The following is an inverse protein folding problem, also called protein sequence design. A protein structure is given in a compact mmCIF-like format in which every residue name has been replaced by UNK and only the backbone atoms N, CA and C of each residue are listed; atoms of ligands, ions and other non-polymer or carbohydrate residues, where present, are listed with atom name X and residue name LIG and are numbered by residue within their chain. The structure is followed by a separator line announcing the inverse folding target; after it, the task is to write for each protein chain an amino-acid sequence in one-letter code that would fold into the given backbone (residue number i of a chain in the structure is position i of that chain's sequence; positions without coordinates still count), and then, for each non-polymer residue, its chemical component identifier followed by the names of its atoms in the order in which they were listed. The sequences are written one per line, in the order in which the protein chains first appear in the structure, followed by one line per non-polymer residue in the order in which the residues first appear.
data_IF_472626717609
#
_entry.id   IF_472626717609
#
_cell.length_a   1.000
_cell.length_b   1.000
_cell.length_c   1.000
_cell.angle_alpha   90.00
_cell.angle_beta   90.00
_cell.angle_gamma   90.00
#
_symmetry.space_group_name_H-M   'P 1'
#
loop_
_entity.id
_entity.type
_entity.pdbx_description
1 polymer ?
#
# COMPACT_ATOMS: atom_id res chain seq x y z
N UNK A 1 -55.51 -10.45 -36.36
CA UNK A 1 -55.34 -10.93 -34.30
C UNK A 1 -54.17 -10.02 -34.19
N UNK A 2 -53.64 -8.79 -34.42
CA UNK A 2 -53.42 -8.76 -32.79
C UNK A 2 -54.28 -6.97 -32.53
N UNK A 3 -54.76 -6.55 -31.44
CA UNK A 3 -54.57 -5.28 -31.17
C UNK A 3 -55.27 -5.60 -29.78
N UNK A 4 -54.61 -5.69 -28.90
CA UNK A 4 -54.51 -5.53 -26.94
C UNK A 4 -53.39 -5.55 -26.15
N UNK A 5 -52.49 -4.49 -26.75
CA UNK A 5 -51.46 -4.08 -25.97
C UNK A 5 -51.41 -2.23 -26.05
N UNK A 6 -52.03 -1.90 -26.88
CA UNK A 6 -51.93 -0.46 -27.08
C UNK A 6 -53.11 0.66 -25.95
N UNK A 7 -53.87 -0.14 -25.28
CA UNK A 7 -54.65 0.57 -24.75
C UNK A 7 -54.73 1.05 -22.93
N UNK A 8 -53.63 0.39 -22.68
CA UNK A 8 -52.72 0.49 -21.49
C UNK A 8 -52.16 1.33 -21.01
N UNK A 9 -51.51 2.23 -21.94
CA UNK A 9 -50.24 3.40 -21.40
C UNK A 9 -51.43 4.89 -21.16
N UNK A 10 -52.18 4.99 -21.69
CA UNK A 10 -52.99 6.08 -21.63
C UNK A 10 -53.91 6.43 -20.55
N UNK A 11 -53.78 5.53 -19.07
CA UNK A 11 -54.52 5.64 -18.33
C UNK A 11 -53.97 5.90 -17.07
N UNK A 12 -52.68 5.90 -17.36
CA UNK A 12 -51.37 6.10 -16.09
C UNK A 12 -51.13 8.00 -15.94
N UNK A 13 -50.84 8.67 -16.73
CA UNK A 13 -50.50 9.74 -16.98
C UNK A 13 -51.67 11.24 -16.58
N UNK A 14 -52.86 10.86 -16.18
CA UNK A 14 -53.79 11.61 -15.83
C UNK A 14 -54.36 11.96 -14.38
N UNK A 15 -53.23 11.47 -13.37
CA UNK A 15 -53.55 10.91 -12.11
C UNK A 15 -52.71 11.95 -10.98
N UNK A 16 -51.40 12.56 -12.25
CA UNK A 16 -50.61 13.46 -11.08
C UNK A 16 -50.59 15.10 -11.56
N UNK A 17 -51.84 15.63 -11.98
CA UNK A 17 -51.97 17.03 -12.42
C UNK A 17 -53.29 17.63 -11.45
N UNK A 18 -53.48 17.05 -10.24
CA UNK A 18 -54.69 17.36 -9.22
C UNK A 18 -53.82 17.67 -7.51
N UNK A 19 -52.42 17.39 -7.49
CA UNK A 19 -52.19 18.16 -6.07
C UNK A 19 -51.48 19.17 -5.82
N UNK A 20 -51.46 19.62 -6.67
CA UNK A 20 -50.72 21.28 -6.81
C UNK A 20 -51.17 22.48 -6.95
N UNK A 21 -52.01 22.49 -6.10
CA UNK A 21 -53.17 23.92 -5.85
C UNK A 21 -53.64 23.67 -4.54
N UNK A 22 -53.09 23.44 -3.63
CA UNK A 22 -53.54 24.39 -1.86
C UNK A 22 -52.16 24.33 -0.89
N UNK A 23 -51.65 25.24 -0.84
CA UNK A 23 -50.77 25.87 -0.17
C UNK A 23 -50.11 27.19 -0.32
N UNK A 24 -51.22 28.59 0.14
CA UNK A 24 -50.60 30.05 -0.24
C UNK A 24 -51.69 30.17 1.09
N UNK A 25 -50.68 30.15 2.28
CA UNK A 25 -51.01 31.40 3.39
C UNK A 25 -50.57 30.70 4.58
N UNK A 26 -49.27 31.27 4.72
CA UNK A 26 -48.79 31.92 6.03
C UNK A 26 -47.27 32.66 6.21
N UNK A 27 -47.22 33.55 5.87
CA UNK A 27 -45.88 34.35 5.84
C UNK A 27 -45.91 35.46 7.80
N UNK A 28 -45.40 35.04 8.43
CA UNK A 28 -45.41 35.98 9.75
C UNK A 28 -44.12 35.74 10.30
N UNK A 29 -42.91 37.20 10.76
CA UNK A 29 -42.23 37.24 11.13
C UNK A 29 -41.10 36.07 11.59
N UNK A 30 -39.65 36.36 11.39
CA UNK A 30 -38.43 36.56 11.68
C UNK A 30 -37.18 37.08 11.58
N UNK A 31 -37.13 37.99 12.21
CA UNK A 31 -36.13 39.32 11.77
C UNK A 31 -34.66 39.30 12.98
N UNK A 32 -34.32 38.17 13.08
CA UNK A 32 -33.01 37.91 14.06
C UNK A 32 -32.20 37.08 14.06
N UNK A 33 -31.72 36.48 12.48
CA UNK A 33 -30.71 35.42 12.45
C UNK A 33 -29.87 35.71 11.36
N UNK A 34 -29.49 36.47 11.18
CA UNK A 34 -28.05 37.09 10.52
C UNK A 34 -26.83 37.33 11.12
N UNK A 35 -27.26 38.03 12.39
CA UNK A 35 -25.64 39.05 13.15
C UNK A 35 -25.48 37.85 13.28
N UNK A 36 -25.50 36.65 14.16
CA UNK A 36 -25.06 35.69 14.60
C UNK A 36 -24.04 34.66 14.13
N UNK A 37 -24.60 34.57 13.20
CA UNK A 37 -23.51 33.67 11.82
C UNK A 37 -22.30 34.29 11.03
N UNK A 38 -22.28 35.97 11.37
CA UNK A 38 -20.96 36.28 10.95
C UNK A 38 -20.11 36.87 12.01
N UNK A 39 -20.21 36.75 12.89
CA UNK A 39 -19.57 36.68 14.08
C UNK A 39 -18.82 35.59 14.39
N UNK A 40 -19.18 34.48 14.52
CA UNK A 40 -18.70 32.89 14.57
C UNK A 40 -18.05 32.56 13.58
N UNK A 41 -18.45 33.49 12.07
CA UNK A 41 -17.49 32.66 10.99
C UNK A 41 -16.29 33.92 11.40
N UNK A 42 -16.34 35.14 11.74
CA UNK A 42 -14.83 35.96 11.83
C UNK A 42 -14.14 35.58 13.44
N UNK A 43 -14.50 34.87 14.46
CA UNK A 43 -13.79 34.02 15.22
C UNK A 43 -13.20 33.09 14.97
N UNK A 44 -13.93 32.09 13.84
CA UNK A 44 -12.88 30.72 13.28
C UNK A 44 -12.07 31.31 12.38
N UNK A 45 -12.47 32.21 11.72
CA UNK A 45 -11.33 32.27 10.80
C UNK A 45 -9.84 33.19 11.25
N UNK A 46 -10.27 33.88 12.15
CA UNK A 46 -9.42 34.62 13.29
C UNK A 46 -8.47 33.04 14.08
N UNK A 47 -8.91 32.24 14.31
CA UNK A 47 -9.02 30.87 14.92
C UNK A 47 -8.05 30.08 13.72
N UNK A 48 -8.69 29.79 13.30
CA UNK A 48 -8.17 29.41 11.69
C UNK A 48 -6.64 29.78 11.23
N UNK A 49 -6.27 31.29 11.38
CA UNK A 49 -5.41 32.13 10.73
C UNK A 49 -4.18 31.84 11.89
N UNK A 50 -4.62 31.78 13.37
CA UNK A 50 -3.91 31.68 14.32
C UNK A 50 -2.87 30.06 14.27
N UNK A 51 -3.99 29.14 13.74
CA UNK A 51 -3.23 27.63 14.08
C UNK A 51 -2.49 27.20 12.04
N UNK A 52 -2.97 27.97 11.57
CA UNK A 52 -2.40 28.03 10.41
C UNK A 52 -0.71 29.14 10.19
N UNK A 53 -0.69 29.26 11.22
CA UNK A 53 0.87 29.69 11.46
C UNK A 53 1.96 29.03 12.54
N UNK A 54 1.22 28.20 13.16
CA UNK A 54 1.77 27.16 13.45
C UNK A 54 1.93 25.47 12.99
N UNK A 55 1.90 25.71 11.77
CA UNK A 55 1.62 23.97 11.36
C UNK A 55 2.43 24.18 10.29
N UNK A 56 3.75 25.66 9.58
CA UNK A 56 4.49 25.74 8.80
C UNK A 56 5.76 25.03 9.36
N UNK A 57 6.04 25.09 10.62
CA UNK A 57 7.78 24.84 11.34
C UNK A 57 8.25 23.25 11.12
N UNK A 58 7.30 22.17 11.40
CA UNK A 58 7.81 20.63 11.31
C UNK A 58 7.82 20.21 10.25
N UNK A 59 7.31 20.79 8.61
CA UNK A 59 7.42 19.79 7.95
C UNK A 59 8.27 20.12 7.06
N UNK A 60 9.34 21.65 7.45
CA UNK A 60 10.87 21.65 6.71
C UNK A 60 11.54 21.12 6.91
N UNK A 61 11.67 20.47 8.76
CA UNK A 61 12.66 19.63 9.50
C UNK A 61 12.50 18.11 8.83
N UNK A 62 10.79 17.81 8.86
CA UNK A 62 10.67 16.44 8.19
C UNK A 62 11.15 16.01 7.12
N UNK A 63 10.70 17.09 5.72
CA UNK A 63 11.00 17.04 4.25
C UNK A 63 12.82 16.76 4.16
N UNK A 64 13.60 17.62 4.79
CA UNK A 64 14.79 17.29 4.79
C UNK A 64 15.31 16.42 5.64
N UNK A 65 14.24 15.59 6.34
CA UNK A 65 14.75 14.17 7.30
C UNK A 65 14.70 13.37 5.74
N UNK A 66 13.26 13.52 5.52
CA UNK A 66 13.06 12.51 4.54
C UNK A 66 14.69 11.84 3.14
N UNK A 67 14.57 13.01 3.00
CA UNK A 67 16.00 13.33 1.53
C UNK A 67 17.44 12.65 2.61
N UNK A 68 17.26 12.75 3.74
CA UNK A 68 18.86 12.78 4.63
C UNK A 68 18.98 11.19 4.56
N UNK A 69 17.83 10.57 5.62
CA UNK A 69 17.79 9.27 5.95
C UNK A 69 17.88 8.44 5.13
N UNK A 70 17.52 8.94 3.55
CA UNK A 70 17.66 7.37 2.32
C UNK A 70 19.27 7.64 1.97
N UNK A 71 19.89 8.69 2.13
CA UNK A 71 21.24 9.27 1.18
C UNK A 71 22.27 8.07 2.21
N UNK A 72 23.08 7.60 1.42
CA UNK A 72 24.46 6.99 2.47
C UNK A 72 24.80 7.46 3.40
N UNK A 73 25.13 6.59 4.43
CA UNK A 73 25.79 7.82 5.98
C UNK A 73 26.97 8.04 5.93
N UNK A 74 27.65 7.82 4.67
CA UNK A 74 29.15 8.87 4.62
C UNK A 74 28.68 9.97 3.77
N UNK A 75 27.98 10.53 2.96
CA UNK A 75 27.22 11.38 2.70
C UNK A 75 26.47 12.19 3.53
N UNK A 76 25.63 11.46 4.64
CA UNK A 76 24.92 12.41 5.76
C UNK A 76 25.09 13.54 6.09
N UNK A 77 26.38 13.95 6.98
CA UNK A 77 26.58 14.89 7.48
C UNK A 77 27.16 16.42 6.36
N UNK A 78 27.71 16.13 5.66
CA UNK A 78 27.73 16.57 3.90
C UNK A 78 26.29 17.33 3.70
N UNK A 79 25.66 16.46 3.33
CA UNK A 79 24.15 16.99 2.93
C UNK A 79 23.11 17.83 4.01
N UNK A 80 23.18 16.75 5.40
CA UNK A 80 22.71 17.60 6.59
C UNK A 80 23.39 19.18 6.65
N UNK A 81 24.16 19.02 6.73
CA UNK A 81 25.32 20.72 6.69
C UNK A 81 24.87 21.44 5.40
N UNK A 82 24.62 21.18 4.39
CA UNK A 82 23.99 21.78 3.29
C UNK A 82 22.68 22.35 3.34
N UNK A 83 21.62 21.18 3.75
CA UNK A 83 20.16 21.43 4.01
C UNK A 83 20.30 22.98 5.51
N UNK A 84 20.92 22.14 6.27
CA UNK A 84 20.73 23.72 7.15
C UNK A 84 21.27 24.88 7.04
N UNK A 85 22.48 24.77 6.40
CA UNK A 85 22.84 25.86 5.30
C UNK A 85 22.13 26.86 4.79
N UNK A 86 20.92 25.85 3.99
CA UNK A 86 19.92 26.01 2.91
C UNK A 86 18.87 26.98 3.96
N UNK A 87 18.70 26.27 4.33
CA UNK A 87 17.32 26.64 5.37
C UNK A 87 17.63 27.95 6.43
N UNK A 88 19.05 28.35 7.20
CA UNK A 88 19.57 29.24 7.08
C UNK A 88 19.69 31.10 6.24
N UNK A 89 19.59 30.15 4.80
CA UNK A 89 19.81 31.51 4.08
C UNK A 89 18.49 31.28 3.40
N UNK A 90 17.22 30.85 3.68
CA UNK A 90 15.87 31.08 3.39
C UNK A 90 15.24 31.89 4.61
N UNK A 91 16.32 32.34 5.59
CA UNK A 91 15.40 32.72 7.07
C UNK A 91 14.91 31.56 8.33
N UNK A 92 15.11 30.70 7.76
CA UNK A 92 14.77 29.88 9.12
C UNK A 92 15.39 28.77 9.49
N UNK A 93 15.81 29.94 11.09
CA UNK A 93 16.44 29.32 12.38
C UNK A 93 16.31 28.19 12.54
N UNK A 94 15.13 28.24 13.26
CA UNK A 94 14.27 26.71 13.62
C UNK A 94 15.05 25.56 13.18
N UNK A 95 14.12 25.87 11.86
CA UNK A 95 14.66 24.42 10.70
C UNK A 95 16.10 24.47 10.14
N UNK A 96 17.05 25.36 10.32
CA UNK A 96 17.79 24.69 10.22
C UNK A 96 18.81 24.05 11.70
N UNK A 97 18.14 24.81 12.73
CA UNK A 97 18.92 24.15 13.71
C UNK A 97 17.91 22.65 13.87
N UNK A 98 16.91 22.01 13.71
CA UNK A 98 16.49 20.90 13.37
C UNK A 98 17.01 20.03 13.01
N UNK A 99 17.58 20.39 11.50
CA UNK A 99 17.73 20.12 10.65
C UNK A 99 19.80 19.30 11.44
N UNK A 100 20.45 20.29 11.94
CA UNK A 100 21.70 20.35 12.11
C UNK A 100 21.74 19.36 13.59
N UNK A 101 20.67 19.43 14.01
CA UNK A 101 20.61 18.69 15.33
C UNK A 101 20.36 16.79 14.61
N UNK A 102 20.04 16.36 13.88
CA UNK A 102 19.90 15.27 13.07
C UNK A 102 20.89 14.44 13.26
N UNK A 103 20.80 12.91 13.56
CA UNK A 103 21.96 12.06 14.21
C UNK A 103 22.21 11.01 12.65
N UNK A 104 23.57 11.06 12.66
CA UNK A 104 23.98 10.55 11.48
C UNK A 104 23.03 8.38 11.53
N UNK A 105 22.77 8.10 10.61
CA UNK A 105 21.76 6.82 10.85
C UNK A 105 23.32 5.98 11.04
N UNK A 106 22.83 4.68 11.39
CA UNK A 106 23.74 3.29 11.27
C UNK A 106 23.63 2.73 9.98
N UNK A 107 24.52 2.21 9.85
CA UNK A 107 24.47 1.51 7.71
C UNK A 107 23.14 0.22 8.43
N UNK A 108 23.00 -0.25 9.49
CA UNK A 108 21.40 -1.15 9.43
C UNK A 108 20.36 -0.44 9.37
N UNK A 109 20.22 0.84 10.24
CA UNK A 109 19.18 1.93 10.21
C UNK A 109 18.64 2.46 8.65
N UNK A 110 19.66 2.89 8.40
CA UNK A 110 19.79 3.61 6.68
C UNK A 110 19.16 2.65 5.42
N UNK A 111 19.75 1.37 5.96
CA UNK A 111 19.07 0.26 5.13
C UNK A 111 17.45 -0.25 5.46
N UNK A 112 16.93 0.06 6.89
CA UNK A 112 15.80 -0.18 7.24
C UNK A 112 15.08 1.15 6.71
N UNK A 113 15.53 2.62 6.50
CA UNK A 113 14.97 3.41 5.99
C UNK A 113 14.72 3.35 4.87
N UNK A 114 15.59 3.32 4.00
CA UNK A 114 15.55 2.98 2.85
C UNK A 114 14.46 2.22 2.00
N UNK A 115 14.38 0.70 2.23
CA UNK A 115 13.45 -0.26 2.57
C UNK A 115 11.88 0.45 2.62
N UNK A 116 11.68 1.10 3.51
CA UNK A 116 10.39 1.70 4.35
C UNK A 116 9.66 2.59 3.22
N UNK A 117 11.12 3.76 2.84
CA UNK A 117 10.63 4.26 1.96
C UNK A 117 10.80 4.32 0.46
N UNK A 118 11.19 3.07 0.23
CA UNK A 118 11.16 2.58 -1.14
C UNK A 118 9.74 2.23 -1.98
N UNK A 119 9.01 1.28 -0.53
CA UNK A 119 8.06 1.07 -1.14
C UNK A 119 6.67 0.67 0.36
N UNK A 120 6.06 1.86 0.37
CA UNK A 120 5.13 2.02 1.01
C UNK A 120 4.11 0.95 1.44
N UNK A 121 4.02 -0.20 0.68
CA UNK A 121 3.54 -1.39 0.85
C UNK A 121 3.89 -2.24 1.62
N UNK A 122 5.27 -2.06 2.28
CA UNK A 122 6.07 -2.89 2.98
C UNK A 122 6.21 -2.34 4.15
N UNK A 123 5.81 -0.93 4.37
CA UNK A 123 5.56 -0.35 5.37
C UNK A 123 4.35 -0.40 6.26
N UNK A 124 3.37 -0.90 5.09
CA UNK A 124 1.49 -1.55 5.49
C UNK A 124 1.87 -3.12 6.10
N UNK A 125 2.30 -3.49 4.93
CA UNK A 125 2.63 -5.44 5.53
C UNK A 125 3.27 -5.30 6.77
N UNK A 126 4.28 -4.91 7.70
CA UNK A 126 5.24 -5.00 8.88
C UNK A 126 4.16 -4.45 9.76
N UNK A 127 3.04 -3.33 9.67
CA UNK A 127 2.62 -3.24 10.56
C UNK A 127 0.98 -3.94 10.82
N UNK A 128 0.52 -4.43 9.21
CA UNK A 128 -0.39 -5.31 9.57
C UNK A 128 0.11 -6.86 10.04
N UNK A 129 0.59 -7.41 9.87
CA UNK A 129 1.14 -8.72 10.38
C UNK A 129 2.03 -8.68 12.09
N UNK A 130 2.18 -7.04 12.31
CA UNK A 130 2.66 -7.24 13.77
C UNK A 130 1.10 -6.84 14.27
N UNK A 131 0.59 -6.65 13.74
CA UNK A 131 -1.22 -6.21 14.70
C UNK A 131 -1.58 -7.87 14.46
N UNK A 132 -1.62 -8.53 13.40
CA UNK A 132 -2.51 -9.90 13.39
C UNK A 132 -1.71 -10.66 14.92
N UNK A 133 -0.27 -10.47 15.08
CA UNK A 133 0.64 -11.38 15.89
C UNK A 133 0.10 -11.04 17.07
N UNK A 134 -0.25 -9.82 17.59
CA UNK A 134 -0.74 -9.05 18.58
C UNK A 134 -2.07 -9.79 18.93
N UNK A 135 -2.74 -9.30 18.29
CA UNK A 135 -4.19 -10.11 18.01
C UNK A 135 -4.60 -11.71 18.29
N UNK A 136 -3.38 -12.28 17.91
CA UNK A 136 -3.81 -13.85 17.61
C UNK A 136 -3.10 -14.19 18.89
N UNK A 137 -1.87 -13.61 19.88
CA UNK A 137 -1.76 -13.48 21.25
C UNK A 137 -2.32 -13.29 22.02
N UNK A 138 -3.40 -12.08 21.88
CA UNK A 138 -4.26 -11.76 22.86
C UNK A 138 -5.83 -12.65 22.61
N UNK A 139 -5.67 -13.36 21.89
CA UNK A 139 -7.14 -14.20 21.62
C UNK A 139 -6.80 -15.89 22.26
N UNK A 140 -4.87 -15.89 22.36
CA UNK A 140 -4.74 -17.10 22.72
C UNK A 140 -4.73 -18.46 21.58
N UNK A 141 -5.01 -18.01 19.82
CA UNK A 141 -4.57 -18.36 19.20
C UNK A 141 -3.71 -19.71 18.46
N UNK A 142 -3.65 -20.27 19.19
CA UNK A 142 -2.13 -21.24 19.24
C UNK A 142 -2.02 -21.59 17.35
N UNK A 143 -2.73 -22.13 16.67
CA UNK A 143 -2.75 -22.37 15.13
C UNK A 143 -2.68 -20.85 14.74
N UNK A 144 -3.37 -19.92 15.12
CA UNK A 144 -3.34 -18.72 14.12
C UNK A 144 -1.58 -18.20 14.75
N UNK A 145 -1.48 -18.40 15.63
CA UNK A 145 0.07 -17.59 15.92
C UNK A 145 1.32 -18.59 15.32
N UNK A 146 0.84 -20.01 15.36
CA UNK A 146 2.23 -20.81 14.03
C UNK A 146 2.14 -20.45 12.83
N UNK A 147 1.00 -19.72 12.19
CA UNK A 147 0.88 -19.48 10.81
C UNK A 147 1.36 -17.94 10.71
N UNK A 148 1.02 -17.11 11.69
CA UNK A 148 1.95 -15.78 11.48
C UNK A 148 3.09 -15.68 12.13
N UNK A 149 3.69 -16.57 12.75
CA UNK A 149 5.12 -16.53 12.85
C UNK A 149 5.58 -17.27 11.78
N UNK A 150 5.15 -18.47 11.17
CA UNK A 150 5.45 -18.36 9.61
C UNK A 150 5.89 -16.98 8.64
N UNK A 151 4.57 -16.73 8.94
CA UNK A 151 4.80 -15.26 7.81
C UNK A 151 5.78 -14.24 8.49
N UNK A 152 6.02 -14.33 10.02
CA UNK A 152 7.05 -13.00 10.41
C UNK A 152 8.16 -13.74 9.68
N UNK A 153 8.94 -14.70 9.80
CA UNK A 153 9.88 -15.46 9.37
C UNK A 153 10.04 -15.32 7.51
N UNK A 154 9.49 -15.69 6.99
CA UNK A 154 9.32 -15.32 5.91
C UNK A 154 9.33 -13.65 5.02
N UNK A 155 8.60 -12.89 5.53
CA UNK A 155 8.74 -11.74 5.79
C UNK A 155 10.22 -10.70 6.14
N UNK A 156 10.81 -11.17 6.91
CA UNK A 156 11.99 -11.05 7.66
C UNK A 156 12.63 -11.30 6.92
N UNK A 157 12.78 -12.72 6.45
CA UNK A 157 13.64 -12.94 5.28
C UNK A 157 13.72 -12.35 3.99
N UNK A 158 12.80 -12.22 3.49
CA UNK A 158 12.83 -11.45 2.47
C UNK A 158 13.06 -10.10 2.12
N UNK A 159 12.82 -9.11 3.39
CA UNK A 159 13.26 -7.72 3.73
C UNK A 159 14.72 -7.68 3.89
N UNK A 160 15.44 -8.80 4.60
CA UNK A 160 16.53 -8.85 4.91
C UNK A 160 17.26 -9.31 3.16
N UNK A 161 16.84 -10.25 2.37
CA UNK A 161 17.20 -9.76 0.99
C UNK A 161 17.09 -8.59 0.48
N UNK A 162 16.34 -8.30 0.25
CA UNK A 162 15.79 -6.93 -0.24
C UNK A 162 17.10 -6.13 -0.13
N UNK A 163 17.21 -5.91 1.35
CA UNK A 163 18.25 -4.76 1.79
C UNK A 163 19.09 -5.11 1.48
N UNK A 164 19.69 -6.17 1.22
CA UNK A 164 21.19 -6.85 0.76
C UNK A 164 20.96 -6.43 -0.84
N UNK A 165 20.03 -6.71 -1.90
CA UNK A 165 19.91 -6.30 -2.79
C UNK A 165 19.87 -4.56 -3.32
N UNK A 166 19.15 -3.49 -2.38
CA UNK A 166 19.36 -2.50 -2.47
C UNK A 166 20.95 -1.87 -2.18
N UNK A 167 21.63 -2.41 -1.12
CA UNK A 167 22.82 -1.84 -0.77
C UNK A 167 23.78 -2.36 -2.02
N UNK A 168 23.48 -3.06 -2.86
CA UNK A 168 24.74 -3.86 -3.81
C UNK A 168 24.61 -2.73 -4.87
N UNK A 169 22.89 -2.15 -5.31
CA UNK A 169 22.89 -1.52 -6.66
C UNK A 169 23.16 -0.13 -6.00
N UNK A 170 23.39 0.06 -4.76
CA UNK A 170 24.19 1.05 -4.02
C UNK A 170 25.65 1.26 -3.95
N UNK A 171 25.93 -0.04 -4.47
CA UNK A 171 27.69 -0.12 -4.46
C UNK A 171 28.13 -0.07 -2.93
N UNK A 172 27.40 -0.84 -1.98
CA UNK A 172 27.75 -1.55 -1.08
C UNK A 172 27.72 -2.80 -0.36
N UNK A 173 28.61 -3.40 -0.33
CA UNK A 173 28.87 -4.87 0.59
C UNK A 173 28.38 -4.93 2.17
N UNK A 174 27.50 -5.41 2.11
CA UNK A 174 26.73 -5.48 3.63
C UNK A 174 27.39 -6.70 4.36
N UNK A 175 27.75 -6.85 5.45
CA UNK A 175 28.23 -7.69 6.28
C UNK A 175 27.63 -8.53 6.92
N UNK A 176 27.60 -9.91 7.50
CA UNK A 176 26.81 -10.56 7.80
C UNK A 176 25.85 -9.84 9.18
N UNK A 177 27.29 -9.46 9.92
CA UNK A 177 26.48 -8.75 11.38
C UNK A 177 25.61 -7.47 10.95
N UNK A 178 25.44 -7.14 9.48
CA UNK A 178 24.85 -5.72 9.51
C UNK A 178 23.51 -6.48 8.70
N UNK A 179 23.51 -7.23 8.36
CA UNK A 179 22.15 -8.03 7.84
C UNK A 179 21.04 -8.80 9.70
N UNK A 180 22.23 -9.12 10.04
CA UNK A 180 21.47 -9.58 11.41
C UNK A 180 21.29 -8.24 12.13
N UNK A 181 21.46 -7.14 12.55
CA UNK A 181 20.99 -5.86 12.57
C UNK A 181 19.39 -5.42 12.32
N UNK A 182 19.62 -6.03 11.04
CA UNK A 182 18.53 -5.63 10.27
C UNK A 182 17.58 -6.31 10.22
N UNK A 183 17.82 -7.83 10.59
CA UNK A 183 16.59 -8.96 11.01
C UNK A 183 16.08 -8.69 12.27
N UNK A 184 16.85 -8.17 13.25
CA UNK A 184 16.73 -7.98 14.67
C UNK A 184 15.71 -6.81 15.04
N UNK A 185 16.20 -5.99 14.41
CA UNK A 185 15.41 -4.60 14.05
C UNK A 185 13.85 -4.61 13.46
N UNK A 186 13.66 -5.57 12.16
CA UNK A 186 12.27 -5.92 11.77
C UNK A 186 11.41 -7.03 12.90
N UNK A 187 12.36 -7.97 13.13
CA UNK A 187 11.90 -8.72 14.32
C UNK A 187 11.12 -7.89 15.72
N UNK A 188 12.01 -7.10 16.18
CA UNK A 188 11.36 -5.43 16.99
C UNK A 188 10.05 -5.17 16.77
N UNK A 189 10.34 -4.70 15.30
CA UNK A 189 8.70 -4.01 15.00
C UNK A 189 7.58 -4.82 14.66
N UNK A 190 7.58 -5.87 14.45
CA UNK A 190 6.68 -7.04 14.35
C UNK A 190 6.07 -7.11 15.67
N UNK A 191 6.95 -7.18 16.64
CA UNK A 191 6.47 -7.61 18.24
C UNK A 191 6.16 -6.51 18.52
N UNK A 192 6.73 -5.19 18.63
CA UNK A 192 6.37 -3.69 19.13
C UNK A 192 5.88 -2.75 18.65
N UNK A 193 4.96 -1.84 18.81
CA UNK A 193 3.94 -1.22 18.20
C UNK A 193 4.78 0.14 18.08
N UNK A 194 5.30 0.44 19.24
CA UNK A 194 6.40 1.70 19.03
C UNK A 194 7.67 1.39 18.21
N UNK A 195 8.19 0.39 18.31
CA UNK A 195 9.21 0.22 17.16
C UNK A 195 8.61 0.25 15.69
N UNK A 196 7.53 -0.40 15.50
CA UNK A 196 7.26 -0.18 13.95
C UNK A 196 6.73 0.96 13.32
N UNK A 197 6.40 2.05 14.72
CA UNK A 197 5.83 3.82 13.71
C UNK A 197 7.39 3.78 13.85
N UNK A 198 8.50 3.62 14.76
CA UNK A 198 10.07 4.60 14.44
C UNK A 198 10.35 3.55 13.19
N UNK A 199 10.50 2.65 13.04
CA UNK A 199 10.69 2.09 11.68
C UNK A 199 9.94 2.12 10.32
N UNK A 200 8.74 2.37 10.44
CA UNK A 200 8.10 2.65 9.38
C UNK A 200 7.65 3.96 9.33
N UNK A 201 8.18 4.60 9.86
CA UNK A 201 8.91 6.34 9.96
C UNK A 201 9.45 6.60 8.60
N UNK A 202 10.35 5.88 8.66
CA UNK A 202 11.79 5.45 7.80
C UNK A 202 12.91 6.87 7.78
N UNK A 203 12.81 7.17 9.17
CA UNK A 203 13.88 8.18 9.86
C UNK A 203 14.76 7.61 11.31
N UNK A 204 14.53 5.86 11.48
CA UNK A 204 15.92 5.47 11.97
C UNK A 204 17.27 5.80 12.09
N UNK A 205 18.02 5.95 13.29
CA UNK A 205 18.81 6.40 13.48
C UNK A 205 19.90 5.48 14.01
N UNK A 206 19.32 4.06 14.69
CA UNK A 206 19.61 3.27 15.35
C UNK A 206 19.29 1.55 15.18
N UNK A 207 19.84 0.53 15.47
CA UNK A 207 18.63 -0.74 15.47
C UNK A 207 18.41 -0.23 16.73
N UNK A 208 17.10 -1.47 16.91
CA UNK A 208 16.51 -1.79 17.30
C UNK A 208 16.33 -3.42 18.03
N UNK A 209 16.30 -3.16 19.04
CA UNK A 209 15.88 -4.92 19.72
C UNK A 209 14.40 -4.91 20.18
N UNK A 210 13.94 -6.17 21.02
CA UNK A 210 12.90 -6.22 21.53
C UNK A 210 13.42 -7.11 22.38
N UNK A 211 12.86 -6.16 23.79
CA UNK A 211 13.25 -6.59 24.84
C UNK A 211 12.25 -7.43 25.59
N UNK A 212 11.61 -9.22 25.40
CA UNK A 212 10.66 -9.55 25.77
C UNK A 212 11.59 -11.15 26.76
N UNK A 213 11.29 -11.37 27.59
CA UNK A 213 11.47 -12.49 28.58
C UNK A 213 12.61 -13.24 28.15
N UNK A 214 13.55 -12.28 28.38
CA UNK A 214 14.79 -12.60 28.95
C UNK A 214 14.95 -13.19 30.48
N UNK A 215 15.21 -14.72 30.55
CA UNK A 215 15.74 -15.15 32.50
C UNK A 215 17.69 -14.32 31.99
N UNK A 216 17.63 -13.69 33.38
CA UNK A 216 18.96 -13.62 33.28
C UNK A 216 20.01 -14.47 33.48
N UNK A 217 20.83 -14.25 32.13
CA UNK A 217 21.76 -15.50 32.06
C UNK A 217 23.24 -15.07 33.24
N UNK A 218 22.66 -15.96 34.27
CA UNK A 218 23.72 -16.05 35.71
C UNK A 218 24.85 -16.74 35.07
N UNK A 219 26.14 -16.44 34.15
CA UNK A 219 27.23 -16.50 34.14
C UNK A 219 28.21 -16.16 34.48
N UNK A 220 28.65 -16.57 36.29
CA UNK A 220 29.64 -16.05 37.22
C UNK A 220 30.37 -16.83 37.81
N UNK A 221 31.05 -18.17 37.15
CA UNK A 221 31.91 -18.83 37.67
C UNK A 221 33.03 -18.18 38.57
N UNK A 222 33.21 -19.14 39.47
CA UNK A 222 33.98 -18.99 40.90
C UNK A 222 35.33 -19.39 40.50
N UNK A 223 36.28 -18.08 41.11
CA UNK A 223 37.19 -19.34 41.50
C UNK A 223 37.82 -18.75 43.16
N UNK A 224 37.62 -19.96 44.34
CA UNK A 224 38.48 -19.75 45.35
C UNK A 224 39.09 -21.27 45.32
N UNK A 225 40.74 -21.72 46.18
CA UNK A 225 41.19 -20.34 47.54
C UNK A 225 42.90 -20.25 47.16
N UNK A 226 43.05 -20.02 48.27
CA UNK A 226 44.89 -19.86 48.35
C UNK A 226 45.00 -20.92 50.02
N UNK A 227 46.13 -21.67 49.48
CA UNK A 227 46.62 -22.67 50.70
C UNK A 227 47.56 -22.03 51.51
N UNK A 228 48.48 -22.61 52.67
CA UNK A 228 48.74 -23.96 53.04
C UNK A 228 48.81 -24.27 54.61
N UNK A 229 49.27 -24.99 55.28
CA UNK A 229 50.15 -26.06 54.43
C UNK A 229 49.84 -27.18 55.85
N UNK A 230 50.21 -28.72 55.26
CA UNK A 230 50.97 -29.77 55.97
C UNK A 230 50.03 -31.21 56.89
N UNK A 231 49.91 -31.87 56.25
CA UNK A 231 50.37 -33.62 57.14
C UNK A 231 50.61 -34.33 55.81
N UNK A 232 51.96 -35.06 56.47
CA UNK A 232 52.58 -36.23 55.99
C UNK A 232 51.70 -37.55 56.42
N UNK A 233 51.28 -38.87 55.61
CA UNK A 233 51.74 -40.00 55.94
C UNK A 233 52.66 -41.07 55.28
N UNK A 234 52.70 -42.18 55.65
CA UNK A 234 53.83 -42.70 55.68
C UNK A 234 53.54 -43.58 54.46
N UNK A 235 54.78 -44.53 53.83
CA UNK A 235 54.72 -45.43 52.84
C UNK A 235 54.46 -46.71 53.22
N UNK A 236 53.64 -47.38 53.25
CA UNK A 236 53.81 -49.45 52.84
C UNK A 236 52.46 -50.01 52.57
N UNK A 237 51.81 -49.38 51.10
CA UNK A 237 50.58 -49.97 50.34
C UNK A 237 50.21 -49.01 48.79
N UNK A 238 51.51 -49.26 48.49
CA UNK A 238 51.59 -48.78 47.14
C UNK A 238 50.82 -49.62 45.63
N UNK A 239 51.46 -50.67 46.23
CA UNK A 239 51.35 -51.55 44.81
C UNK A 239 49.87 -52.31 44.30
N UNK A 240 48.87 -52.41 45.51
CA UNK A 240 47.33 -53.06 45.17
C UNK A 240 46.61 -51.43 45.20
N UNK A 241 46.85 -50.64 45.90
CA UNK A 241 46.09 -49.21 45.40
C UNK A 241 46.43 -48.75 44.01
N UNK A 242 47.57 -49.01 43.65
CA UNK A 242 47.79 -48.48 42.09
C UNK A 242 47.46 -49.30 40.79
N UNK A 243 47.04 -51.12 41.16
CA UNK A 243 45.86 -51.25 40.54
C UNK A 243 44.75 -51.19 40.35
N UNK A 244 44.37 -51.08 41.54
CA UNK A 244 42.81 -50.78 41.87
C UNK A 244 42.64 -49.31 41.05
N UNK A 245 43.24 -48.39 40.92
CA UNK A 245 42.99 -47.20 40.35
C UNK A 245 43.27 -46.96 39.23
N UNK A 246 44.40 -48.05 38.47
CA UNK A 246 44.15 -48.35 37.27
C UNK A 246 43.15 -49.08 36.40
N UNK A 247 42.58 -50.19 37.49
CA UNK A 247 41.03 -50.88 37.16
C UNK A 247 39.74 -50.09 37.11
N UNK A 248 40.27 -48.71 38.11
CA UNK A 248 38.98 -47.42 38.01
C UNK A 248 38.83 -46.64 36.80
N UNK A 249 40.02 -46.39 36.85
CA UNK A 249 40.21 -45.66 35.23
C UNK A 249 40.13 -45.96 34.00
N UNK A 250 40.16 -47.31 33.71
CA UNK A 250 39.56 -47.79 32.72
C UNK A 250 38.09 -48.65 32.40
N UNK A 251 37.81 -48.18 33.76
CA UNK A 251 36.13 -48.88 33.97
C UNK A 251 35.34 -46.95 33.57
N UNK A 252 35.98 -45.92 34.05
CA UNK A 252 35.86 -44.80 33.93
C UNK A 252 35.75 -44.55 32.74
N UNK A 253 36.97 -44.29 31.82
CA UNK A 253 36.58 -44.13 30.09
C UNK A 253 36.07 -45.35 29.51
N UNK A 254 35.52 -46.50 29.83
CA UNK A 254 34.61 -47.16 29.31
C UNK A 254 33.40 -46.37 29.31
N UNK A 255 32.95 -45.89 30.54
CA UNK A 255 31.57 -45.41 30.67
C UNK A 255 31.34 -44.39 29.97
N UNK A 256 32.42 -43.72 30.22
CA UNK A 256 32.70 -42.14 29.35
C UNK A 256 32.23 -42.17 27.96
N UNK A 257 32.99 -43.41 27.16
CA UNK A 257 33.20 -43.65 25.96
C UNK A 257 31.75 -44.33 25.49
N UNK A 258 30.96 -45.01 26.37
CA UNK A 258 29.64 -45.81 25.80
C UNK A 258 28.64 -44.13 25.84
N UNK A 259 28.99 -43.50 27.02
CA UNK A 259 27.94 -42.13 27.50
C UNK A 259 28.47 -41.19 26.10
N UNK A 260 29.41 -41.19 25.55
CA UNK A 260 29.86 -39.89 24.32
C UNK A 260 29.24 -40.91 23.13
N UNK A 261 29.35 -42.47 23.58
CA UNK A 261 28.30 -42.63 21.72
C UNK A 261 27.03 -42.60 22.06
N UNK A 262 26.28 -42.24 23.28
CA UNK A 262 24.81 -42.40 23.32
C UNK A 262 24.66 -40.78 22.70
N UNK A 263 25.43 -40.34 23.36
CA UNK A 263 24.77 -38.48 23.16
C UNK A 263 25.61 -38.29 21.98
N UNK A 264 25.68 -38.70 20.68
CA UNK A 264 26.39 -38.77 19.20
C UNK A 264 25.27 -39.83 18.55
N UNK A 265 24.62 -40.89 18.98
CA UNK A 265 23.30 -41.79 18.36
C UNK A 265 22.16 -40.68 18.87
N UNK A 266 22.22 -39.77 19.65
CA UNK A 266 21.06 -38.73 20.13
C UNK A 266 20.89 -37.61 19.41
N UNK A 267 22.38 -37.33 19.27
CA UNK A 267 22.25 -36.09 18.25
C UNK A 267 22.43 -36.32 16.81
N UNK A 268 22.58 -37.77 16.27
CA UNK A 268 22.41 -38.05 15.10
C UNK A 268 20.99 -38.20 14.59
N UNK A 269 20.05 -38.57 15.47
CA UNK A 269 18.39 -38.28 15.61
C UNK A 269 18.24 -37.43 15.35
N UNK A 270 18.14 -36.76 16.15
CA UNK A 270 17.67 -35.47 16.24
C UNK A 270 18.43 -34.55 14.80
N UNK A 271 19.32 -34.46 14.50
CA UNK A 271 19.85 -34.10 13.23
C UNK A 271 19.24 -34.71 11.91
N UNK A 272 18.97 -35.87 11.46
CA UNK A 272 17.94 -36.83 11.12
C UNK A 272 16.80 -36.13 10.85
N UNK A 273 16.10 -36.18 11.96
CA UNK A 273 14.72 -35.09 12.14
C UNK A 273 14.63 -33.80 11.70
N UNK A 274 15.45 -33.14 11.91
CA UNK A 274 15.52 -31.89 11.75
C UNK A 274 15.78 -31.84 10.29
N UNK A 275 16.67 -32.25 9.44
CA UNK A 275 16.65 -32.62 8.13
C UNK A 275 15.17 -32.78 7.27
N UNK A 276 14.56 -34.17 8.11
CA UNK A 276 13.25 -34.42 7.20
C UNK A 276 12.02 -32.98 7.53
N UNK A 277 12.28 -32.51 8.56
CA UNK A 277 10.81 -31.40 8.63
C UNK A 277 11.73 -30.46 7.88
N UNK A 278 12.93 -30.22 7.75
CA UNK A 278 13.76 -28.96 6.23
C UNK A 278 13.23 -29.36 5.03
N UNK A 279 13.82 -30.58 4.70
CA UNK A 279 13.34 -31.52 3.38
C UNK A 279 11.53 -31.42 3.13
N UNK A 280 10.65 -31.08 4.16
CA UNK A 280 9.23 -31.23 3.79
C UNK A 280 9.00 -29.91 3.72
N UNK A 281 9.44 -28.76 4.71
CA UNK A 281 9.63 -27.31 4.68
C UNK A 281 9.83 -26.68 3.10
N UNK A 282 10.63 -27.36 2.24
CA UNK A 282 11.10 -27.36 1.20
C UNK A 282 10.02 -27.53 0.05
N UNK A 283 9.89 -28.75 0.52
CA UNK A 283 8.84 -29.20 -0.71
C UNK A 283 7.23 -28.63 -0.76
N UNK A 284 6.90 -28.03 0.53
CA UNK A 284 5.70 -27.10 0.92
C UNK A 284 5.62 -25.75 0.09
N UNK A 285 7.23 -25.17 0.12
CA UNK A 285 7.47 -23.97 -0.16
C UNK A 285 7.36 -23.74 -1.57
N UNK A 286 8.19 -25.23 -2.45
CA UNK A 286 8.10 -25.86 -3.58
C UNK A 286 6.35 -25.01 -4.52
N UNK A 287 5.55 -26.23 -3.74
CA UNK A 287 4.31 -26.48 -3.73
C UNK A 287 3.46 -25.40 -3.57
N UNK A 288 3.51 -24.33 -2.83
CA UNK A 288 3.66 -22.93 -2.62
C UNK A 288 3.98 -21.86 -3.77
N UNK A 289 5.10 -21.91 -4.44
CA UNK A 289 5.83 -21.51 -5.45
C UNK A 289 4.90 -21.24 -6.36
N UNK A 290 4.82 -23.04 -6.99
CA UNK A 290 4.17 -23.93 -8.55
C UNK A 290 2.98 -23.66 -7.97
N UNK A 291 1.99 -23.38 -7.00
CA UNK A 291 0.38 -22.69 -7.03
C UNK A 291 0.74 -21.06 -7.67
N UNK A 292 1.38 -20.43 -6.99
CA UNK A 292 1.49 -18.71 -7.02
C UNK A 292 1.36 -18.32 -8.61
N UNK A 293 2.64 -19.48 -9.09
CA UNK A 293 2.84 -19.22 -10.34
C UNK A 293 1.84 -19.58 -11.51
N UNK A 294 1.36 -20.45 -11.01
CA UNK A 294 0.19 -20.90 -11.52
C UNK A 294 -1.23 -19.77 -12.25
N UNK A 295 -1.15 -19.26 -10.57
CA UNK A 295 -2.33 -17.88 -10.46
C UNK A 295 -1.82 -17.10 -11.32
N UNK A 296 -0.49 -17.01 -10.95
CA UNK A 296 0.40 -15.82 -11.52
C UNK A 296 -0.15 -15.64 -13.48
N UNK A 297 -0.02 -16.84 -14.18
CA UNK A 297 -0.23 -17.08 -15.34
C UNK A 297 -1.70 -16.93 -15.61
N UNK A 298 -2.66 -17.73 -14.80
CA UNK A 298 -3.96 -17.39 -14.91
C UNK A 298 -4.07 -15.75 -14.94
N UNK A 299 -4.17 -15.06 -14.14
CA UNK A 299 -4.23 -13.68 -14.58
C UNK A 299 -3.38 -12.60 -15.41
N UNK A 300 -2.32 -13.37 -15.93
CA UNK A 300 -1.79 -12.99 -17.33
C UNK A 300 -2.98 -13.31 -18.52
N UNK A 301 -3.52 -14.66 -18.12
CA UNK A 301 -4.32 -14.62 -19.56
C UNK A 301 -5.62 -14.06 -19.61
N UNK A 302 -6.05 -13.95 -18.01
CA UNK A 302 -7.30 -13.10 -17.51
C UNK A 302 -7.04 -11.66 -18.63
N UNK A 303 -5.93 -11.03 -17.99
CA UNK A 303 -5.75 -9.52 -18.56
C UNK A 303 -5.73 -9.70 -19.90
N UNK A 304 -4.63 -10.37 -20.89
CA UNK A 304 -4.70 -10.55 -22.07
C UNK A 304 -6.17 -10.68 -23.02
N UNK A 305 -7.22 -11.28 -21.90
CA UNK A 305 -8.57 -11.20 -22.65
C UNK A 305 -9.29 -10.55 -22.34
N UNK A 306 -9.07 -9.76 -21.15
CA UNK A 306 -9.73 -8.30 -21.35
C UNK A 306 -8.97 -7.48 -21.60
N UNK A 307 -8.16 -7.09 -22.83
CA UNK A 307 -7.21 -6.15 -23.29
C UNK A 307 -8.19 -6.57 -25.03
N UNK A 308 -8.18 -8.18 -25.46
CA UNK A 308 -8.70 -8.21 -26.93
C UNK A 308 -10.36 -7.32 -26.33
N UNK A 309 -11.32 -7.87 -25.75
CA UNK A 309 -12.58 -7.49 -25.16
C UNK A 309 -12.89 -5.78 -25.60
N UNK A 310 -11.69 -5.07 -24.49
CA UNK A 310 -11.45 -3.87 -24.72
C UNK A 310 -11.29 -3.06 -26.05
N UNK A 311 -10.58 -4.08 -26.74
CA UNK A 311 -10.19 -3.65 -28.24
C UNK A 311 -11.40 -3.95 -29.34
N UNK A 312 -11.96 -4.45 -28.77
CA UNK A 312 -12.52 -5.25 -29.96
C UNK A 312 -14.75 -4.49 -29.46
N UNK A 313 -15.12 -3.88 -28.01
CA UNK A 313 -15.55 -2.70 -27.62
C UNK A 313 -15.55 -1.62 -28.56
N UNK A 314 -14.15 -1.23 -28.32
CA UNK A 314 -14.16 -0.14 -28.84
C UNK A 314 -13.86 0.40 -30.24
N UNK A 315 -13.76 -0.82 -31.19
CA UNK A 315 -14.15 -1.10 -32.69
C UNK A 315 -15.44 -1.05 -32.69
N UNK A 316 -16.21 -1.54 -32.29
CA UNK A 316 -17.84 -1.23 -32.27
C UNK A 316 -18.17 -0.13 -32.09
N UNK A 317 -17.83 0.43 -30.71
CA UNK A 317 -18.29 1.89 -30.42
C UNK A 317 -17.58 2.91 -31.67
N UNK A 318 -16.37 3.13 -32.28
CA UNK A 318 -16.23 3.43 -33.47
C UNK A 318 -16.91 3.20 -34.71
N UNK A 319 -17.50 2.07 -34.83
CA UNK A 319 -18.30 1.86 -35.58
C UNK A 319 -19.92 2.60 -35.39
N UNK A 320 -20.63 2.25 -34.47
CA UNK A 320 -21.58 3.19 -34.26
C UNK A 320 -21.36 4.52 -34.16
N UNK A 321 -20.18 5.44 -33.57
CA UNK A 321 -20.03 6.65 -33.54
C UNK A 321 -20.31 6.86 -35.26
N UNK A 322 -19.44 6.26 -36.61
CA UNK A 322 -20.00 6.16 -37.91
C UNK A 322 -20.82 6.22 -38.58
N UNK A 323 -21.74 5.09 -38.06
CA UNK A 323 -23.12 5.23 -38.72
C UNK A 323 -24.01 5.96 -37.64
N UNK A 324 -23.83 6.40 -36.73
CA UNK A 324 -24.59 7.76 -36.28
C UNK A 324 -24.19 8.91 -37.17
N UNK A 325 -23.06 9.14 -37.36
CA UNK A 325 -22.33 10.73 -37.99
C UNK A 325 -22.94 10.69 -39.15
N UNK A 326 -23.31 9.31 -39.86
CA UNK A 326 -23.54 8.85 -41.48
C UNK A 326 -25.39 9.15 -41.79
N UNK A 327 -25.82 8.75 -40.74
CA UNK A 327 -27.39 9.07 -40.24
C UNK A 327 -27.52 10.54 -40.24
N UNK A 328 -26.84 11.06 -39.42
CA UNK A 328 -27.25 12.79 -39.49
C UNK A 328 -26.54 13.27 -40.59
N UNK A 329 -25.76 12.91 -41.19
CA UNK A 329 -25.09 14.03 -42.35
C UNK A 329 -26.58 13.15 -43.40
N UNK A 330 -27.03 12.24 -43.67
CA UNK A 330 -27.73 11.43 -44.77
C UNK A 330 -29.20 12.77 -43.94
N UNK A 331 -29.59 12.73 -42.85
CA UNK A 331 -30.77 13.23 -42.17
C UNK A 331 -30.57 14.67 -42.48
N UNK A 332 -29.47 15.36 -42.59
CA UNK A 332 -29.28 16.76 -42.90
C UNK A 332 -29.34 17.08 -44.22
N UNK A 333 -29.00 16.16 -45.29
CA UNK A 333 -29.09 16.63 -46.71
C UNK A 333 -30.20 16.24 -47.00
N UNK A 334 -31.23 14.89 -46.25
CA UNK A 334 -32.45 15.38 -46.58
C UNK A 334 -33.37 15.97 -46.73
N UNK A 335 -33.05 17.16 -45.29
CA UNK A 335 -34.00 18.00 -44.76
C UNK A 335 -33.35 19.88 -45.71
N UNK A 336 -32.17 19.75 -46.63
CA UNK A 336 -31.76 20.38 -47.21
C UNK A 336 -32.79 20.41 -48.91
N UNK A 337 -32.63 19.12 -48.88
CA UNK A 337 -33.26 18.63 -50.28
C UNK A 337 -35.00 19.24 -50.05
N UNK A 338 -35.29 18.81 -49.16
CA UNK A 338 -37.24 18.59 -49.02
C UNK A 338 -37.20 20.04 -48.63
N UNK A 339 -36.16 21.35 -47.82
CA UNK A 339 -36.86 22.67 -48.15
C UNK A 339 -36.18 23.07 -49.56
N UNK A 340 -35.44 23.08 -50.15
CA UNK A 340 -35.22 23.25 -52.11
C UNK A 340 -36.48 22.94 -52.41
N UNK A 341 -37.20 22.02 -52.22
CA UNK A 341 -38.34 21.08 -53.29
C UNK A 341 -39.72 21.91 -52.48
N UNK A 342 -39.50 22.55 -51.04
CA UNK A 342 -40.55 23.08 -50.64
C UNK A 342 -40.91 24.68 -51.43
N UNK A 343 -39.52 25.45 -51.40
CA UNK A 343 -39.22 26.60 -52.07
C UNK A 343 -39.83 26.88 -53.66
N UNK A 344 -38.94 25.60 -53.89
CA UNK A 344 -39.19 25.34 -55.65
C UNK A 344 -41.03 25.26 -55.90
N UNK A 345 -41.52 24.54 -55.23
CA UNK A 345 -43.02 24.44 -55.07
C UNK A 345 -43.75 25.88 -54.98
N UNK A 346 -43.55 26.46 -53.73
CA UNK A 346 -44.14 27.70 -53.50
C UNK A 346 -44.05 28.90 -54.80
N UNK A 347 -42.52 28.87 -55.68
CA UNK A 347 -42.35 29.37 -56.91
C UNK A 347 -42.84 29.21 -57.96
N UNK A 348 -43.27 27.78 -57.96
CA UNK A 348 -43.93 27.11 -59.06
C UNK A 348 -46.00 27.70 -58.47
N UNK A 349 -46.07 28.26 -57.11
CA UNK A 349 -47.07 28.07 -57.39
C UNK A 349 -47.67 29.48 -57.63
N UNK A 350 -47.06 30.04 -57.06
CA UNK A 350 -46.84 31.99 -57.25
C UNK A 350 -46.88 32.09 -58.92
N UNK A 351 -46.13 31.09 -60.27
CA UNK A 351 -46.44 31.48 -61.44
C UNK A 351 -47.63 30.80 -61.96
N UNK A 352 -48.01 29.84 -61.30
CA UNK A 352 -49.84 29.62 -61.35
C UNK A 352 -51.06 30.61 -61.39
N UNK A 353 -50.55 31.18 -59.92
CA UNK A 353 -51.26 32.32 -59.90
C UNK A 353 -50.96 33.79 -60.42
N UNK A 354 -50.20 33.94 -60.93
CA UNK A 354 -49.49 34.73 -61.48
C UNK A 354 -49.84 34.28 -63.24
N UNK A 355 -50.09 33.21 -63.74
CA UNK A 355 -50.54 32.96 -64.98
C UNK A 355 -51.73 32.91 -64.95
N UNK A 356 -52.44 32.42 -64.35
CA UNK A 356 -54.23 32.70 -63.78
C UNK A 356 -54.63 33.91 -64.05
N UNK A 357 -53.84 35.11 -63.24
CA UNK A 357 -54.49 36.41 -62.93
C UNK A 357 -54.66 36.73 -64.70
N UNK A 358 -53.62 36.66 -65.48
CA UNK A 358 -53.24 37.33 -66.70
C UNK A 358 -53.89 36.54 -67.33
N UNK A 359 -54.45 35.36 -67.85
CA UNK A 359 -55.29 34.77 -68.61
C UNK A 359 -56.80 35.45 -67.95
N UNK A 360 -56.90 35.62 -66.77
CA UNK A 360 -58.39 36.04 -66.48
C UNK A 360 -58.50 37.76 -67.05
N UNK A 361 -57.17 38.28 -66.84
CA UNK A 361 -57.71 39.84 -67.41
C UNK A 361 -57.93 39.71 -68.89
N UNK A 362 -56.68 38.85 -69.72
CA UNK A 362 -57.15 38.91 -70.72
C UNK A 362 -58.61 38.31 -71.57
N UNK A 363 -59.00 37.21 -71.06
CA UNK A 363 -60.39 36.66 -71.31
C UNK A 363 -61.34 38.16 -70.59
N UNK A 364 -61.18 38.89 -69.62
CA UNK A 364 -61.82 39.55 -69.66
C UNK A 364 -61.64 41.08 -70.66
N UNK A 365 -61.13 41.19 -71.39
CA UNK A 365 -60.77 42.28 -72.34
C UNK A 365 -61.21 41.68 -73.97
N UNK A 366 -61.33 40.13 -74.26
CA UNK A 366 -61.92 40.02 -75.33
C UNK A 366 -63.56 40.07 -74.73
N UNK A 367 -64.04 39.35 -73.95
CA UNK A 367 -65.32 39.97 -73.85
C UNK A 367 -65.83 41.22 -73.50
N UNK A 368 -64.74 41.78 -73.69
CA UNK A 368 -65.12 44.01 -73.66
C UNK A 368 -65.04 43.93 -75.19
N UNK A 369 -64.54 43.92 -75.88
CA UNK A 369 -64.21 44.14 -77.30
C UNK A 369 -65.25 42.88 -78.09
N UNK A 370 -66.27 42.13 -77.79
CA UNK A 370 -66.87 41.61 -78.43
C UNK A 370 -68.62 42.64 -78.21
N UNK A 371 -68.38 43.07 -76.97
CA UNK A 371 -69.54 43.97 -76.67
C UNK A 371 -69.67 45.46 -77.17
N UNK A 372 -68.60 46.06 -77.99
CA UNK A 372 -68.74 47.12 -78.56
C UNK A 372 -69.10 46.91 -79.73
#
# INVERSE_FOLDING_TARGET
MPRRRQDARTAAEADAAKHRADEHDADGHDATGHDAAEQDAAEQDATEQDAAEQDGEPDAVAHAAADLYVAPPEEFVRRRDAAARLARSTGDREAAAGIAALRRPTVSAWLVNLLMVDSPLLAGQVRDLGTGLREAAAHLDGPGLRDLDRQRRQLVAALVQRARDVARAEGHRITDAVALEVETTLSAALTDPSVAAEVTSGRLTGPRTHVGFGLPDEAGTSPPPSAPPARVPTASDGRRRRAAEQDAERTRRRERAEAAREAARTALATAREAADVAVRQADDARRAQDEADRHAADARDAEAALEERLADLERQLDAQRRTTQAAAAAARSAAEAAAATRTDRERTAEEVEDAERLLAEAEAEVQRESRT
#
